data_IF_144485398889
#
_entry.id   IF_144485398889
#
_cell.length_a   1.000
_cell.length_b   1.000
_cell.length_c   1.000
_cell.angle_alpha   90.00
_cell.angle_beta   90.00
_cell.angle_gamma   90.00
#
_symmetry.space_group_name_H-M   'P 1'
#
loop_
_entity.id
_entity.type
_entity.pdbx_description
1 polymer ?
#
# COMPACT_ATOMS: atom_id res chain seq x y z
N UNK A 1 10.72 8.60 -79.22
CA UNK A 1 9.67 8.45 -78.08
C UNK A 1 10.29 8.98 -77.16
N UNK A 2 9.40 10.59 -77.08
CA UNK A 2 9.63 10.77 -75.96
C UNK A 2 9.03 10.62 -74.64
N UNK A 3 9.69 10.70 -73.34
CA UNK A 3 9.69 10.59 -72.03
C UNK A 3 8.80 12.05 -71.71
N UNK A 4 7.57 12.29 -71.21
CA UNK A 4 6.52 13.24 -70.83
C UNK A 4 6.86 13.82 -69.25
N UNK A 5 7.59 15.00 -68.80
CA UNK A 5 7.79 15.20 -67.44
C UNK A 5 6.10 15.34 -66.97
N UNK A 6 6.58 15.33 -65.37
CA UNK A 6 5.45 14.79 -64.64
C UNK A 6 5.71 16.53 -64.15
N UNK A 7 4.21 17.13 -63.89
CA UNK A 7 4.22 18.39 -63.53
C UNK A 7 4.66 18.38 -61.97
N UNK A 8 5.72 19.35 -61.07
CA UNK A 8 5.71 19.52 -59.53
C UNK A 8 4.76 20.10 -58.66
N UNK A 9 4.26 18.77 -58.07
CA UNK A 9 2.90 19.34 -56.94
C UNK A 9 3.28 20.85 -55.96
N UNK A 10 2.67 21.30 -55.77
CA UNK A 10 3.02 22.65 -54.94
C UNK A 10 2.79 22.34 -53.72
N UNK A 11 3.87 22.44 -52.84
CA UNK A 11 3.62 22.23 -51.39
C UNK A 11 3.03 23.15 -50.70
N UNK A 12 2.21 22.84 -50.07
CA UNK A 12 1.25 23.65 -49.10
C UNK A 12 1.68 24.19 -47.89
N UNK A 13 1.93 25.15 -47.61
CA UNK A 13 2.20 25.61 -46.05
C UNK A 13 1.42 25.14 -44.89
N UNK A 14 2.62 24.62 -44.28
CA UNK A 14 2.02 23.81 -42.89
C UNK A 14 2.09 25.06 -41.57
N UNK A 15 0.42 25.38 -41.65
CA UNK A 15 0.34 26.41 -40.23
C UNK A 15 1.06 25.35 -39.06
N UNK A 16 1.83 26.33 -38.35
CA UNK A 16 2.52 26.07 -37.62
C UNK A 16 1.40 26.06 -36.10
N UNK A 17 1.30 24.81 -35.68
CA UNK A 17 0.31 24.94 -34.03
C UNK A 17 0.43 26.40 -33.49
N UNK A 18 -0.09 26.68 -32.96
CA UNK A 18 -0.03 27.28 -32.04
C UNK A 18 0.40 27.04 -30.12
N UNK A 19 1.55 26.93 -29.49
CA UNK A 19 1.94 27.00 -28.49
C UNK A 19 0.73 27.16 -27.98
N UNK A 20 0.00 26.05 -27.26
CA UNK A 20 -0.92 26.48 -25.99
C UNK A 20 -0.22 26.12 -24.98
N UNK A 21 0.16 27.06 -23.93
CA UNK A 21 0.73 27.50 -22.92
C UNK A 21 -0.58 27.38 -21.64
N UNK A 22 -0.51 25.82 -21.48
CA UNK A 22 -1.45 25.63 -20.37
C UNK A 22 -1.19 26.75 -19.02
N UNK A 23 -2.52 27.33 -18.87
CA UNK A 23 -2.58 27.97 -17.47
C UNK A 23 -1.67 27.30 -16.11
N UNK A 24 -1.25 27.99 -15.34
CA UNK A 24 -0.56 27.45 -13.88
C UNK A 24 -1.67 26.58 -13.42
N UNK A 25 -2.06 25.52 -12.78
CA UNK A 25 -2.71 24.61 -12.45
C UNK A 25 -2.46 24.70 -11.00
N UNK A 26 -3.68 25.52 -10.38
CA UNK A 26 -3.30 25.89 -9.05
C UNK A 26 -4.17 25.00 -8.20
N UNK A 27 -3.43 24.42 -7.85
CA UNK A 27 -3.70 22.94 -6.60
C UNK A 27 -4.59 23.35 -5.69
N UNK A 28 -5.80 22.82 -5.20
CA UNK A 28 -6.88 23.69 -4.42
C UNK A 28 -6.31 23.57 -3.15
N UNK A 29 -6.52 24.35 -2.49
CA UNK A 29 -6.16 24.09 -0.80
C UNK A 29 -6.81 23.12 -0.31
N UNK A 30 -6.18 22.09 0.12
CA UNK A 30 -6.49 20.44 0.38
C UNK A 30 -6.51 20.72 1.91
N UNK A 31 -6.43 21.84 2.80
CA UNK A 31 -6.90 22.00 3.99
C UNK A 31 -5.49 21.35 5.30
N UNK A 32 -5.59 21.10 6.23
CA UNK A 32 -4.40 20.78 7.10
C UNK A 32 -4.16 19.14 6.88
N UNK A 33 -3.81 18.40 6.42
CA UNK A 33 -2.63 17.36 6.01
C UNK A 33 -3.46 16.30 7.05
N UNK A 34 -4.62 15.49 6.28
CA UNK A 34 -5.17 14.21 7.25
C UNK A 34 -4.38 13.01 7.19
N UNK A 35 -4.49 11.85 7.71
CA UNK A 35 -3.81 10.98 7.90
C UNK A 35 -4.52 9.53 7.99
N UNK A 36 -4.62 8.64 7.46
CA UNK A 36 -5.13 7.30 7.18
C UNK A 36 -4.46 6.35 7.26
N UNK A 37 -4.98 5.18 7.88
CA UNK A 37 -4.07 3.69 7.98
C UNK A 37 -5.11 3.04 7.31
N UNK A 38 -4.21 2.29 6.21
CA UNK A 38 -5.30 1.15 6.30
C UNK A 38 -4.64 -0.18 6.24
N UNK A 39 -5.72 -1.14 6.77
CA UNK A 39 -5.63 -2.49 7.24
C UNK A 39 -6.14 -3.52 6.26
N UNK A 40 -5.07 -4.02 6.22
CA UNK A 40 -5.59 -5.10 5.30
C UNK A 40 -4.13 -6.74 5.20
N UNK A 41 -4.88 -8.03 4.45
CA UNK A 41 -4.27 -9.30 4.57
C UNK A 41 -3.24 -9.11 3.26
N UNK A 42 -3.82 -8.33 2.18
CA UNK A 42 -3.08 -8.24 1.36
C UNK A 42 -2.05 -6.85 0.23
N UNK A 43 -1.07 -6.88 -0.13
CA UNK A 43 -1.24 -5.84 -0.90
C UNK A 43 0.00 -6.05 -2.05
N UNK A 44 -0.30 -5.97 -3.03
CA UNK A 44 0.86 -5.73 -4.34
C UNK A 44 2.16 -4.80 -4.25
N UNK A 45 3.31 -4.48 -4.26
CA UNK A 45 3.55 -5.98 -4.96
C UNK A 45 4.55 -7.05 -3.41
N UNK A 46 4.14 -6.71 -2.72
CA UNK A 46 4.33 -8.12 -1.13
C UNK A 46 3.64 -9.14 -0.83
N UNK A 47 2.26 -8.91 -1.64
CA UNK A 47 1.64 -10.96 -1.38
C UNK A 47 0.18 -10.29 -2.26
N UNK A 48 -0.14 -11.16 -3.04
CA UNK A 48 -1.40 -11.03 -3.94
C UNK A 48 -1.74 -12.00 -4.05
N UNK A 49 -3.10 -12.50 -3.34
CA UNK A 49 -3.85 -13.80 -4.17
C UNK A 49 -4.99 -13.16 -5.12
N UNK A 50 -5.71 -12.05 -4.76
CA UNK A 50 -7.01 -11.52 -5.10
C UNK A 50 -6.94 -10.08 -5.53
N UNK A 51 -8.15 -9.55 -6.16
CA UNK A 51 -8.40 -8.15 -6.32
C UNK A 51 -8.04 -7.01 -4.91
N UNK A 52 -8.08 -8.03 -3.98
CA UNK A 52 -7.84 -6.69 -2.40
C UNK A 52 -6.48 -6.65 -2.76
N UNK A 53 -5.58 -7.20 -2.76
CA UNK A 53 -3.76 -6.44 -3.09
C UNK A 53 -3.97 -5.41 -4.42
N UNK A 54 -4.67 -5.62 -5.30
CA UNK A 54 -4.64 -4.56 -6.23
C UNK A 54 -5.28 -3.04 -5.47
N UNK A 55 -6.00 -3.25 -4.74
CA UNK A 55 -6.78 -1.91 -3.83
C UNK A 55 -5.98 -1.73 -3.38
N UNK A 56 -5.34 -2.64 -2.19
CA UNK A 56 -4.86 -1.88 -1.24
C UNK A 56 -3.27 -1.43 -1.29
N UNK A 57 -2.91 -1.49 -2.96
CA UNK A 57 -1.57 -0.85 -3.63
C UNK A 57 -1.67 -0.09 -3.92
N UNK A 58 -3.26 0.46 -4.90
CA UNK A 58 -3.50 1.27 -5.50
C UNK A 58 -4.31 2.35 -5.00
N UNK A 59 -5.31 2.50 -4.06
CA UNK A 59 -5.69 3.32 -3.20
C UNK A 59 -4.91 4.35 -2.18
N UNK A 60 -3.75 3.92 -1.50
CA UNK A 60 -3.46 4.52 -0.55
C UNK A 60 -2.21 5.01 -1.08
N UNK A 61 -1.65 4.97 -2.59
CA UNK A 61 -0.66 5.68 -3.03
C UNK A 61 -1.35 7.16 -4.17
N UNK A 62 -2.65 6.87 -4.31
CA UNK A 62 -3.75 7.79 -4.65
C UNK A 62 -3.87 8.97 -3.94
N UNK A 63 -4.20 8.07 -3.00
CA UNK A 63 -4.42 9.18 -1.91
C UNK A 63 -3.36 10.37 -1.01
N UNK A 64 -1.76 9.50 -1.04
CA UNK A 64 -0.23 9.93 -1.14
C UNK A 64 -0.19 11.09 -1.61
N UNK A 65 -1.07 10.93 -2.96
CA UNK A 65 -0.77 12.24 -4.33
C UNK A 65 -1.78 13.20 -3.71
N UNK A 66 -2.83 13.31 -2.87
CA UNK A 66 -3.72 13.87 -2.46
C UNK A 66 -3.45 14.82 -0.85
N UNK A 67 -1.95 15.21 -0.95
CA UNK A 67 -1.76 15.16 0.09
C UNK A 67 -2.11 14.64 1.58
N UNK A 68 -2.33 13.25 1.66
CA UNK A 68 -3.06 12.97 2.92
C UNK A 68 -1.49 12.04 3.07
N UNK A 69 -1.28 11.72 4.96
CA UNK A 69 -0.53 10.72 4.94
C UNK A 69 -1.06 9.63 4.98
N UNK A 70 -0.29 8.24 4.44
CA UNK A 70 -0.63 7.20 4.72
C UNK A 70 0.03 6.31 5.04
N UNK A 71 -0.68 5.33 6.03
CA UNK A 71 0.19 3.94 5.97
C UNK A 71 -0.39 2.90 5.74
N UNK A 72 0.26 1.78 5.53
CA UNK A 72 -0.43 0.14 4.88
C UNK A 72 0.26 -0.47 5.54
N UNK A 73 -0.89 -1.26 6.72
CA UNK A 73 -0.43 -2.49 7.89
C UNK A 73 -1.14 -3.54 7.28
N UNK A 74 -0.02 -4.42 7.24
CA UNK A 74 -0.10 -5.49 6.16
C UNK A 74 0.79 -7.10 7.57
N UNK A 75 0.21 -8.24 6.94
CA UNK A 75 1.28 -9.27 8.54
C UNK A 75 2.12 -9.30 7.07
N UNK A 76 3.77 -9.59 8.12
CA UNK A 76 4.86 -9.97 7.78
C UNK A 76 5.00 -11.45 7.39
N UNK A 77 4.41 -12.35 6.18
CA UNK A 77 4.35 -13.50 5.54
C UNK A 77 5.61 -13.32 4.93
N UNK A 78 6.17 -14.67 5.15
CA UNK A 78 7.76 -15.69 5.04
C UNK A 78 7.24 -15.67 3.56
N UNK A 79 6.12 -15.64 2.32
CA UNK A 79 6.32 -15.37 1.06
C UNK A 79 6.43 -14.12 0.64
N UNK A 80 6.61 -13.27 1.09
CA UNK A 80 6.87 -12.37 0.76
C UNK A 80 8.43 -12.31 0.07
N UNK A 81 8.88 -11.71 -1.44
CA UNK A 81 9.81 -11.65 -2.02
C UNK A 81 11.07 -11.27 -1.13
N UNK A 82 12.26 -11.65 -0.98
CA UNK A 82 13.52 -11.27 -0.10
C UNK A 82 13.55 -9.98 -1.00
N UNK A 83 13.79 -9.27 -1.62
CA UNK A 83 14.01 -7.95 -1.91
C UNK A 83 13.50 -6.91 -1.42
N UNK A 84 12.36 -7.19 -0.97
CA UNK A 84 11.66 -6.03 0.01
C UNK A 84 11.82 -6.62 1.46
N UNK A 85 11.85 -7.90 1.78
CA UNK A 85 12.38 -8.38 3.27
C UNK A 85 13.73 -7.63 3.66
N UNK A 86 14.65 -7.59 2.18
CA UNK A 86 16.16 -6.61 2.86
C UNK A 86 16.17 -5.40 3.16
N UNK A 87 14.90 -5.13 2.50
CA UNK A 87 14.76 -3.38 2.54
C UNK A 87 13.85 -2.79 3.90
N UNK A 88 13.14 -3.72 4.34
CA UNK A 88 12.35 -3.44 5.63
C UNK A 88 13.27 -3.20 6.98
N UNK A 89 12.84 -1.92 7.97
CA UNK A 89 13.81 -1.56 8.44
C UNK A 89 12.78 -1.49 9.56
N UNK A 90 13.72 -2.44 10.97
CA UNK A 90 12.68 -2.53 12.26
C UNK A 90 12.46 -1.64 13.25
N UNK A 91 11.33 -1.51 13.57
CA UNK A 91 10.69 -0.05 14.17
C UNK A 91 10.70 -0.42 15.58
N UNK A 92 10.88 -1.82 16.09
CA UNK A 92 10.52 -2.36 17.49
C UNK A 92 9.14 -3.11 17.45
N UNK A 93 9.38 -3.86 18.72
CA UNK A 93 8.44 -4.89 19.12
C UNK A 93 7.86 -4.39 21.25
N UNK A 94 7.02 -5.05 21.09
CA UNK A 94 6.14 -5.38 22.12
C UNK A 94 5.20 -6.63 22.31
N UNK A 95 4.62 -6.78 23.26
CA UNK A 95 3.84 -7.94 23.65
C UNK A 95 2.50 -7.90 23.59
N UNK A 96 1.67 -8.62 23.51
CA UNK A 96 0.08 -7.74 24.01
C UNK A 96 -0.83 -9.33 24.45
N UNK A 97 -1.76 -9.15 25.00
CA UNK A 97 -3.16 -10.74 25.08
C UNK A 97 -3.68 -10.29 23.71
N UNK A 98 -4.39 -11.60 23.69
CA UNK A 98 -4.81 -11.38 22.59
C UNK A 98 -6.39 -11.96 23.33
N UNK A 99 -6.81 -12.73 24.27
CA UNK A 99 -7.84 -12.95 25.19
C UNK A 99 -7.75 -12.72 26.71
N UNK A 100 -8.11 -13.31 27.25
CA UNK A 100 -7.93 -12.94 28.99
C UNK A 100 -7.73 -14.63 29.27
N UNK A 101 -6.81 -14.95 28.42
CA UNK A 101 -6.35 -16.39 29.02
C UNK A 101 -4.59 -15.91 29.93
N UNK A 102 -4.28 -14.72 29.62
CA UNK A 102 -3.07 -14.15 30.34
C UNK A 102 -1.73 -14.49 28.80
N UNK A 103 -1.58 -15.45 28.38
CA UNK A 103 -0.76 -15.39 26.61
C UNK A 103 -0.57 -14.37 26.27
N UNK A 104 0.81 -14.40 26.54
CA UNK A 104 1.21 -13.08 25.61
C UNK A 104 1.96 -13.22 24.32
N UNK A 105 1.17 -12.68 23.33
CA UNK A 105 2.02 -12.94 22.19
C UNK A 105 2.93 -11.68 21.63
N UNK A 106 4.17 -11.97 20.74
CA UNK A 106 4.86 -11.27 20.35
C UNK A 106 4.49 -10.41 19.61
N UNK A 107 4.56 -9.47 18.90
CA UNK A 107 4.10 -8.15 17.81
C UNK A 107 5.50 -7.48 17.39
N UNK A 108 6.10 -7.38 16.42
CA UNK A 108 7.50 -6.86 15.79
C UNK A 108 6.75 -6.23 14.57
N UNK A 109 7.35 -4.75 14.78
CA UNK A 109 6.92 -3.96 13.49
C UNK A 109 8.52 -4.01 12.79
N UNK A 110 7.95 -3.90 11.13
CA UNK A 110 8.97 -3.49 9.73
C UNK A 110 8.45 -2.33 9.45
N UNK A 111 9.13 -1.79 8.97
CA UNK A 111 8.69 -0.45 7.88
C UNK A 111 9.13 -0.77 6.69
N UNK A 112 8.44 -0.56 5.53
CA UNK A 112 9.30 -0.27 4.55
C UNK A 112 8.30 1.06 3.77
N UNK A 113 8.83 2.12 3.06
CA UNK A 113 8.50 2.63 2.45
C UNK A 113 9.01 3.48 0.68
N UNK A 114 7.39 3.61 0.22
CA UNK A 114 7.79 3.56 -1.76
C UNK A 114 6.64 4.50 -1.36
N UNK A 115 6.72 5.69 -2.77
CA UNK A 115 5.86 6.46 -3.52
C UNK A 115 4.97 7.03 -2.47
N UNK A 116 5.41 7.82 -1.02
CA UNK A 116 5.16 8.71 -0.18
C UNK A 116 4.03 7.64 0.58
N UNK A 117 3.46 6.54 0.48
CA UNK A 117 3.16 5.37 1.04
C UNK A 117 4.22 4.72 2.32
N UNK A 118 3.84 4.77 3.37
CA UNK A 118 3.97 3.96 4.76
C UNK A 118 3.85 2.63 4.68
N UNK A 119 4.31 0.79 4.68
CA UNK A 119 3.99 0.12 4.89
C UNK A 119 5.03 -0.42 6.24
N UNK A 120 4.01 -0.62 7.39
CA UNK A 120 4.11 -1.12 8.59
C UNK A 120 3.70 -3.06 8.61
N UNK A 121 4.35 -3.72 8.56
CA UNK A 121 4.20 -5.07 8.78
C UNK A 121 4.47 -5.38 10.20
N UNK A 122 3.34 -6.32 10.42
CA UNK A 122 3.18 -7.06 11.58
C UNK A 122 3.65 -8.21 11.44
N UNK A 123 5.10 -8.66 12.44
CA UNK A 123 5.83 -9.52 12.43
C UNK A 123 5.65 -10.26 13.69
N UNK A 124 5.28 -11.63 13.22
CA UNK A 124 4.80 -12.74 14.00
C UNK A 124 5.43 -14.41 13.68
N UNK A 125 6.24 -14.75 13.90
CA UNK A 125 6.86 -16.19 13.19
C UNK A 125 5.42 -17.53 13.60
N UNK A 126 4.42 -17.61 14.99
CA UNK A 126 3.74 -18.32 15.15
C UNK A 126 2.41 -17.86 14.18
N UNK A 127 2.03 -16.92 13.11
CA UNK A 127 0.97 -17.04 12.68
C UNK A 127 1.16 -16.08 11.67
N UNK A 128 2.91 -15.88 10.35
CA UNK A 128 3.06 -15.46 9.31
C UNK A 128 4.20 -16.37 8.55
N UNK A 129 4.74 -17.43 9.38
CA UNK A 129 5.05 -18.21 8.97
C UNK A 129 5.37 -19.21 7.64
N UNK A 130 3.80 -19.54 7.79
CA UNK A 130 3.35 -20.27 6.64
C UNK A 130 3.47 -19.64 5.29
N UNK A 131 3.59 -20.81 4.16
CA UNK A 131 3.85 -20.33 3.00
C UNK A 131 2.68 -19.36 2.14
N UNK A 132 1.14 -19.92 2.60
CA UNK A 132 0.19 -18.91 2.03
C UNK A 132 -0.27 -18.25 3.08
N UNK A 133 -0.72 -16.84 2.48
CA UNK A 133 -1.39 -15.86 3.27
C UNK A 133 -2.76 -16.53 4.14
N UNK A 134 -3.30 -17.65 2.97
CA UNK A 134 -4.89 -18.22 3.53
C UNK A 134 -4.73 -19.86 3.50
N UNK A 135 -4.89 -20.52 4.63
CA UNK A 135 -5.07 -21.81 4.56
C UNK A 135 -6.19 -22.17 4.57
N UNK A 136 -7.05 -22.21 5.53
CA UNK A 136 -8.06 -22.58 5.84
C UNK A 136 -9.18 -21.77 7.48
N UNK A 137 -10.20 -21.66 7.60
CA UNK A 137 -11.00 -21.23 8.04
C UNK A 137 -10.56 -20.93 9.85
N UNK A 138 -10.10 -22.57 10.04
CA UNK A 138 -10.08 -22.76 11.47
C UNK A 138 -8.83 -22.23 11.57
N UNK A 139 -7.57 -22.11 10.98
CA UNK A 139 -6.25 -21.32 11.35
C UNK A 139 -6.17 -20.24 10.91
N UNK A 140 -7.14 -19.51 9.87
CA UNK A 140 -7.22 -18.32 9.76
C UNK A 140 -7.35 -17.51 10.52
N UNK A 141 -9.04 -17.27 11.39
CA UNK A 141 -9.55 -16.80 11.96
C UNK A 141 -8.50 -16.42 13.36
N UNK A 142 -7.96 -17.60 14.09
CA UNK A 142 -7.40 -17.19 15.44
C UNK A 142 -6.19 -16.07 14.77
N UNK A 143 -5.36 -15.91 13.44
CA UNK A 143 -4.06 -15.75 12.66
C UNK A 143 -5.00 -14.19 12.41
N UNK A 144 -6.02 -13.99 11.80
CA UNK A 144 -6.23 -12.58 11.32
C UNK A 144 -7.15 -11.80 12.85
N UNK A 145 -7.58 -12.47 13.95
CA UNK A 145 -8.13 -11.78 15.26
C UNK A 145 -6.71 -11.19 15.63
N UNK A 146 -5.61 -12.08 15.82
CA UNK A 146 -4.36 -11.25 16.30
C UNK A 146 -3.78 -10.20 15.32
N UNK A 147 -3.76 -10.35 14.18
CA UNK A 147 -3.31 -9.22 13.82
C UNK A 147 -3.97 -8.05 13.61
N UNK A 148 -5.71 -7.98 13.46
CA UNK A 148 -6.36 -7.07 13.68
C UNK A 148 -6.01 -6.30 14.82
N UNK A 149 -6.08 -7.04 16.11
CA UNK A 149 -5.86 -6.29 17.49
C UNK A 149 -3.99 -6.10 17.10
N UNK A 150 -3.09 -6.65 16.84
CA UNK A 150 -1.79 -6.53 16.61
C UNK A 150 -1.69 -5.11 16.01
N UNK A 151 -2.26 -4.49 14.51
CA UNK A 151 -2.63 -3.67 13.92
C UNK A 151 -2.73 -2.18 14.63
N UNK A 152 -3.88 -2.34 15.42
CA UNK A 152 -4.24 -1.20 16.14
C UNK A 152 -3.03 -0.84 17.21
N UNK A 153 -2.41 -2.19 17.88
CA UNK A 153 -1.62 -1.68 18.84
C UNK A 153 -0.70 -1.19 18.35
N UNK A 154 0.20 -1.69 17.40
CA UNK A 154 0.84 -1.36 16.16
C UNK A 154 0.88 0.53 16.19
N UNK A 155 -0.41 1.30 16.16
CA UNK A 155 -0.17 1.97 15.74
C UNK A 155 -0.01 3.12 17.04
N UNK A 156 -0.36 2.59 18.04
CA UNK A 156 -0.19 3.21 19.62
C UNK A 156 1.19 3.02 19.56
N UNK A 157 2.01 2.17 19.51
CA UNK A 157 3.11 1.50 19.39
C UNK A 157 4.03 2.96 18.92
N UNK A 158 4.02 3.19 18.04
CA UNK A 158 4.09 4.20 16.75
C UNK A 158 4.33 5.32 17.33
N UNK A 159 3.17 6.01 17.90
CA UNK A 159 2.98 7.09 18.49
C UNK A 159 2.38 8.07 17.27
N UNK A 160 1.30 7.19 16.83
CA UNK A 160 0.77 7.58 15.22
C UNK A 160 -0.46 7.03 15.40
N UNK A 161 -1.59 8.22 15.78
CA UNK A 161 -2.98 8.51 15.41
C UNK A 161 -3.46 9.04 14.55
N UNK A 162 -4.20 7.96 13.48
CA UNK A 162 -4.85 8.04 12.22
C UNK A 162 -5.99 8.99 12.45
N UNK A 163 -6.68 9.88 11.70
CA UNK A 163 -7.78 10.58 11.38
C UNK A 163 -8.77 9.26 11.26
N UNK A 164 -8.79 8.24 10.33
CA UNK A 164 -8.90 7.63 9.75
C UNK A 164 -8.39 6.00 9.70
N UNK A 165 -9.12 4.61 10.31
CA UNK A 165 -8.64 3.54 10.41
C UNK A 165 -9.60 2.70 9.24
N UNK A 166 -9.01 2.48 7.81
CA UNK A 166 -9.63 1.60 7.01
C UNK A 166 -9.70 0.47 6.62
N UNK A 167 -10.45 -0.28 7.50
CA UNK A 167 -10.07 -2.11 7.51
C UNK A 167 -10.72 -2.87 6.11
N UNK A 168 -10.08 -3.54 5.49
CA UNK A 168 -10.23 -4.04 4.50
C UNK A 168 -10.41 -5.62 4.55
N UNK A 169 -11.86 -5.87 4.47
CA UNK A 169 -12.15 -7.15 4.38
C UNK A 169 -12.47 -8.01 5.94
N UNK A 170 -12.80 -9.09 6.08
CA UNK A 170 -13.00 -9.49 6.86
C UNK A 170 -12.08 -9.73 8.07
N UNK A 171 -10.80 -10.21 7.14
CA UNK A 171 -9.09 -10.50 7.90
C UNK A 171 -8.54 -9.45 8.75
N UNK A 172 -9.42 -7.95 8.41
CA UNK A 172 -9.01 -7.12 9.27
C UNK A 172 -9.90 -6.07 10.42
N UNK A 173 -10.82 -6.81 10.08
CA UNK A 173 -12.47 -6.17 11.41
C UNK A 173 -12.19 -7.23 12.55
#
# INVERSE_FOLDING_TARGET
TALAAVPAEKAVPVKQAAVVTEAPVVQPDLGPRRSVAFIGSECYPFVKTGGLGDVMYALPKALAKLNLDVKVILPRYKCIPQKFQEKMEYRGSFYMNLCSDGKQYYVGIMEYQEDGVVYDFIDNDEFFSWGNPYTNLIDDIPKFCYFAKASLAALNYLDWTPDVVHCHDWQAA
#
